data_IF_193663500576
#
_entry.id   IF_193663500576
#
_cell.length_a   1.000
_cell.length_b   1.000
_cell.length_c   1.000
_cell.angle_alpha   90.00
_cell.angle_beta   90.00
_cell.angle_gamma   90.00
#
_symmetry.space_group_name_H-M   'P 1'
#
loop_
_entity.id
_entity.type
_entity.pdbx_description
1 polymer ?
#
# COMPACT_ATOMS: atom_id res chain seq x y z
N UNK A 1 -1.00 -11.17 -10.32
CA UNK A 1 -1.67 -9.79 -9.90
C UNK A 1 -1.11 -8.85 -9.53
N UNK A 2 -1.49 -7.92 -10.18
CA UNK A 2 -0.54 -6.37 -9.16
C UNK A 2 -1.05 -5.63 -8.88
N UNK A 3 -0.89 -5.45 -7.37
CA UNK A 3 -1.97 -4.60 -6.11
C UNK A 3 -0.96 -2.89 -6.31
N UNK A 4 -1.70 -2.25 -6.00
CA UNK A 4 -1.21 -0.51 -5.73
C UNK A 4 -1.62 -0.29 -4.60
N UNK A 5 -0.68 -0.32 -3.18
CA UNK A 5 -1.07 0.22 -1.98
C UNK A 5 -0.84 1.61 -2.08
N UNK A 6 -1.70 2.58 -1.83
CA UNK A 6 -1.68 3.86 -2.37
C UNK A 6 -1.58 4.62 -0.69
N UNK A 7 -0.02 4.72 -0.87
CA UNK A 7 0.38 5.88 0.94
C UNK A 7 0.39 7.16 0.59
N UNK A 8 0.35 8.20 1.63
CA UNK A 8 -0.65 9.27 1.90
C UNK A 8 -0.07 9.86 3.63
N UNK A 9 0.16 11.66 3.24
CA UNK A 9 0.21 11.65 4.52
C UNK A 9 -0.78 11.71 5.39
N UNK A 10 -0.80 11.42 6.85
CA UNK A 10 -2.00 11.39 7.57
C UNK A 10 -2.97 9.79 7.48
N UNK A 11 -1.72 8.92 6.12
CA UNK A 11 -2.86 7.78 6.65
C UNK A 11 -2.82 6.87 7.83
N UNK A 12 -3.85 6.11 8.62
CA UNK A 12 -3.40 5.30 9.51
C UNK A 12 -2.51 4.37 9.86
N UNK A 13 -1.71 3.83 10.57
CA UNK A 13 -0.90 2.57 10.62
C UNK A 13 -2.13 1.65 10.66
N UNK A 14 -3.12 1.58 11.20
CA UNK A 14 -3.77 0.57 11.34
C UNK A 14 -4.62 0.03 10.23
N UNK A 15 -5.24 1.20 9.47
CA UNK A 15 -6.07 0.31 7.85
C UNK A 15 -4.69 0.51 7.31
N UNK A 16 -3.78 0.90 7.21
CA UNK A 16 -2.76 0.41 6.14
C UNK A 16 -2.21 -1.01 6.26
N UNK A 17 -1.52 -1.60 7.92
CA UNK A 17 -1.36 -2.75 8.25
C UNK A 17 -2.58 -3.26 7.98
N UNK A 18 -3.76 -3.83 8.79
CA UNK A 18 -4.57 -4.25 8.85
C UNK A 18 -4.95 -4.84 7.42
N UNK A 19 -5.21 -4.17 6.55
CA UNK A 19 -5.09 -4.73 5.06
C UNK A 19 -3.80 -5.16 4.20
N UNK A 20 -2.71 -4.75 4.32
CA UNK A 20 -1.33 -5.35 3.75
C UNK A 20 -0.46 -6.06 4.41
N UNK A 21 -0.80 -6.08 5.83
CA UNK A 21 -0.23 -7.81 6.06
C UNK A 21 -1.29 -9.32 5.79
N UNK A 22 -2.54 -9.58 5.44
CA UNK A 22 -3.16 -10.37 5.17
C UNK A 22 -3.11 -10.53 3.67
N UNK A 23 -3.11 -9.37 3.10
CA UNK A 23 -3.32 -9.55 1.12
C UNK A 23 -1.74 -9.59 0.52
N UNK A 24 -0.52 -9.35 1.24
CA UNK A 24 0.61 -10.11 1.23
C UNK A 24 1.28 -11.19 1.65
N UNK A 25 0.27 -11.40 2.16
CA UNK A 25 0.16 -13.22 2.54
C UNK A 25 -0.19 -14.46 1.84
N UNK A 26 -1.24 -13.76 1.08
CA UNK A 26 -1.81 -14.58 0.67
C UNK A 26 -0.62 -15.57 -0.54
N UNK A 27 0.77 -14.41 -0.59
CA UNK A 27 1.84 -15.56 -1.36
C UNK A 27 2.32 -16.22 -0.46
N UNK A 28 2.87 -15.69 0.28
CA UNK A 28 3.82 -16.58 1.34
C UNK A 28 2.84 -18.16 1.77
N UNK A 29 1.52 -18.16 2.52
CA UNK A 29 0.86 -18.99 2.39
C UNK A 29 0.86 -19.81 1.66
N UNK A 30 0.93 -19.50 0.35
CA UNK A 30 1.21 -20.32 -1.11
C UNK A 30 -0.52 -19.92 -1.85
N UNK A 31 -1.71 -19.04 -1.42
CA UNK A 31 -2.56 -19.03 -2.19
C UNK A 31 -2.67 -18.41 -3.53
N UNK A 32 -1.66 -17.54 -3.81
CA UNK A 32 -1.39 -16.71 -4.76
C UNK A 32 -0.14 -16.26 -5.42
N UNK A 33 0.67 -17.18 -5.89
CA UNK A 33 2.18 -16.65 -5.74
C UNK A 33 2.81 -16.18 -7.28
N UNK A 34 1.39 -15.40 -7.93
CA UNK A 34 1.68 -14.18 -8.53
C UNK A 34 1.75 -12.75 -8.12
N UNK A 35 1.25 -13.00 -7.04
CA UNK A 35 0.93 -11.16 -6.32
C UNK A 35 2.10 -10.56 -6.22
N UNK A 36 2.17 -9.40 -7.05
CA UNK A 36 3.06 -8.14 -6.57
C UNK A 36 2.25 -7.53 -5.90
N UNK A 37 2.75 -6.41 -5.52
CA UNK A 37 2.46 -5.20 -5.18
C UNK A 37 3.72 -4.09 -4.69
N UNK A 38 3.06 -2.62 -5.19
CA UNK A 38 4.25 -1.51 -4.81
C UNK A 38 3.54 -0.69 -3.99
N UNK A 39 4.10 0.30 -3.27
CA UNK A 39 4.11 1.11 -2.15
C UNK A 39 3.56 2.33 -3.36
N UNK A 40 2.60 2.83 -3.49
CA UNK A 40 2.44 4.03 -4.42
C UNK A 40 2.11 5.31 -3.61
N UNK A 41 2.16 6.39 -3.65
CA UNK A 41 2.59 7.39 -3.59
C UNK A 41 2.82 8.89 -4.55
N UNK A 42 2.29 10.05 -3.98
CA UNK A 42 2.91 11.21 -4.41
C UNK A 42 4.03 12.25 -4.67
N UNK A 43 4.33 11.40 -3.41
CA UNK A 43 5.85 11.65 -3.30
C UNK A 43 6.83 10.39 -2.54
N UNK A 44 7.72 10.68 -2.47
CA UNK A 44 9.00 9.84 -2.05
C UNK A 44 8.44 9.22 -0.61
N UNK A 45 8.65 10.27 0.39
CA UNK A 45 8.48 9.93 2.03
C UNK A 45 7.00 9.95 2.31
N UNK A 46 6.07 9.46 3.08
CA UNK A 46 5.05 9.97 3.81
C UNK A 46 4.98 9.39 5.42
N UNK A 47 4.37 10.76 5.67
CA UNK A 47 3.99 10.53 7.36
C UNK A 47 2.63 9.89 7.78
N UNK A 48 2.58 8.47 8.77
CA UNK A 48 1.48 8.31 9.24
C UNK A 48 1.02 8.85 10.37
N UNK A 49 -0.36 9.73 10.92
CA UNK A 49 -0.37 10.29 11.65
C UNK A 49 0.29 9.64 13.28
N UNK A 50 0.35 8.18 13.17
CA UNK A 50 1.20 7.78 14.37
C UNK A 50 2.63 8.23 14.83
N UNK A 51 3.14 8.89 13.25
CA UNK A 51 4.38 9.37 13.21
C UNK A 51 5.83 8.16 12.24
N UNK A 52 5.22 7.48 12.15
CA UNK A 52 5.87 6.18 11.01
C UNK A 52 6.21 7.55 9.46
N UNK A 53 7.33 6.57 9.09
CA UNK A 53 7.58 7.60 8.16
C UNK A 53 8.00 5.97 7.07
N UNK A 54 6.96 5.79 5.88
CA UNK A 54 7.17 5.36 4.75
C UNK A 54 8.01 5.77 3.36
N UNK A 55 8.71 4.98 2.50
CA UNK A 55 8.94 4.95 1.54
C UNK A 55 8.60 4.57 0.75
N UNK A 56 8.29 5.42 -0.42
CA UNK A 56 7.01 5.13 -1.53
C UNK A 56 8.09 3.82 -2.43
N UNK A 57 7.41 2.92 -3.25
CA UNK A 57 7.81 2.46 -4.30
C UNK A 57 7.93 3.08 -5.35
N UNK A 58 7.13 3.55 -5.80
CA UNK A 58 6.75 4.47 -6.88
C UNK A 58 6.29 5.44 -6.43
N UNK A 59 6.18 6.59 -6.80
CA UNK A 59 6.10 8.10 -6.82
C UNK A 59 5.52 8.33 -8.12
N UNK A 60 4.23 9.33 -7.89
CA UNK A 60 3.34 9.78 -9.28
C UNK A 60 3.34 8.95 -10.53
N UNK A 61 3.24 7.21 -10.21
CA UNK A 61 3.36 6.26 -11.41
C UNK A 61 1.40 6.10 -11.63
N UNK A 62 1.45 6.04 -13.06
CA UNK A 62 -0.09 5.86 -14.03
C UNK A 62 -0.60 4.51 -12.77
N UNK A 63 -1.73 4.56 -12.20
CA UNK A 63 -2.53 3.52 -11.16
C UNK A 63 -3.41 2.48 -12.30
N UNK A 64 -3.25 2.72 -13.40
CA UNK A 64 -4.33 2.03 -14.40
C UNK A 64 -3.27 0.53 -14.74
N UNK A 65 -1.73 0.57 -13.99
CA UNK A 65 -0.97 -0.11 -14.39
C UNK A 65 -1.59 -1.60 -13.74
N UNK A 66 -1.91 -1.47 -12.42
CA UNK A 66 -2.60 -2.36 -11.94
C UNK A 66 -3.86 -3.33 -12.08
N UNK A 67 -4.03 -4.64 -11.26
CA UNK A 67 -5.31 -5.18 -11.31
C UNK A 67 -6.16 -4.80 -10.33
N UNK A 68 -5.61 -4.15 -9.18
CA UNK A 68 -6.21 -3.66 -7.76
C UNK A 68 -5.65 -2.37 -7.12
N UNK A 69 -6.30 -1.33 -6.58
CA UNK A 69 -5.94 -0.25 -6.02
C UNK A 69 -6.36 -0.53 -4.31
N UNK A 70 -5.46 0.09 -3.56
CA UNK A 70 -6.18 -0.07 -2.46
C UNK A 70 -5.83 1.15 -1.71
N UNK A 71 -6.72 1.76 -1.21
CA UNK A 71 -6.42 2.82 -0.62
C UNK A 71 -7.13 2.96 0.91
N UNK A 72 -5.96 2.60 1.65
CA UNK A 72 -6.22 2.30 3.12
C UNK A 72 -7.17 3.91 4.05
N UNK A 73 -7.75 3.87 4.72
CA UNK A 73 -8.34 5.00 5.26
C UNK A 73 -7.28 5.85 6.33
N UNK A 74 -8.01 7.07 6.68
CA UNK A 74 -7.66 7.78 7.69
C UNK A 74 -8.36 8.26 8.70
N UNK A 75 -7.96 9.07 9.84
CA UNK A 75 -8.67 9.01 11.13
C UNK A 75 -10.25 10.13 10.46
N UNK A 76 -10.59 10.54 9.24
CA UNK A 76 -11.25 11.37 8.76
C UNK A 76 -10.75 12.91 7.97
#
# INVERSE_FOLDING_TARGET
MKIAFVIYDGITLLDFAGVFDPITRLKTMGFRYDLRWDLCARKDTIRSTEGVTFTASRVDNNLAEYDYVIVPGETG
#
